data_IF_428644674580
#
_entry.id   IF_428644674580
#
_cell.length_a   1.000
_cell.length_b   1.000
_cell.length_c   1.000
_cell.angle_alpha   90.00
_cell.angle_beta   90.00
_cell.angle_gamma   90.00
#
_symmetry.space_group_name_H-M   'P 1'
#
loop_
_entity.id
_entity.type
_entity.pdbx_description
1 polymer ?
#
# COMPACT_ATOMS: atom_id res chain seq x y z
N UNK A 1 20.95 -12.79 0.29
CA UNK A 1 20.77 -14.12 1.24
C UNK A 1 19.65 -14.18 1.74
N UNK A 2 18.52 -13.21 1.60
CA UNK A 2 16.83 -13.53 2.34
C UNK A 2 16.66 -14.54 1.92
N UNK A 3 15.64 -15.26 2.58
CA UNK A 3 14.53 -16.15 2.36
C UNK A 3 13.38 -15.19 2.16
N UNK A 4 13.24 -14.94 0.77
CA UNK A 4 11.45 -14.04 -0.16
C UNK A 4 10.41 -15.15 0.27
N UNK A 5 9.05 -15.04 0.81
CA UNK A 5 7.98 -15.54 0.50
C UNK A 5 7.21 -13.93 0.18
N UNK A 6 6.62 -14.55 -0.88
CA UNK A 6 5.75 -13.40 -1.17
C UNK A 6 3.66 -13.73 -1.43
N UNK A 7 3.00 -12.63 -0.84
CA UNK A 7 1.66 -13.22 -1.23
C UNK A 7 1.18 -11.92 -1.97
N UNK A 8 -0.05 -12.83 -2.82
CA UNK A 8 -0.52 -11.84 -3.87
C UNK A 8 -2.23 -13.17 -4.08
N UNK A 9 -3.11 -11.94 -3.79
CA UNK A 9 -4.76 -12.75 -4.42
C UNK A 9 -4.42 -13.04 -6.09
N UNK A 10 -3.51 -12.31 -6.77
CA UNK A 10 -3.81 -12.45 -8.16
C UNK A 10 -2.77 -13.34 -8.55
N UNK A 11 -3.02 -14.03 -9.10
CA UNK A 11 -2.56 -15.71 -9.46
C UNK A 11 -1.45 -15.36 -11.12
N UNK A 12 -2.05 -14.47 -12.05
CA UNK A 12 -1.34 -14.35 -13.14
C UNK A 12 0.07 -13.24 -12.49
N UNK A 13 -0.28 -12.37 -11.38
CA UNK A 13 0.71 -11.38 -11.09
C UNK A 13 1.86 -12.68 -10.59
N UNK A 14 1.53 -13.96 -9.41
CA UNK A 14 2.15 -14.57 -8.94
C UNK A 14 3.10 -15.15 -10.44
N UNK A 15 2.36 -15.58 -11.24
CA UNK A 15 2.79 -16.16 -12.55
C UNK A 15 3.92 -15.23 -13.10
N UNK A 16 3.84 -14.06 -13.17
CA UNK A 16 5.05 -12.95 -13.86
C UNK A 16 6.00 -13.43 -13.04
N UNK A 17 5.79 -12.92 -11.46
CA UNK A 17 6.76 -12.86 -10.64
C UNK A 17 7.63 -14.42 -10.97
N UNK A 18 6.86 -15.81 -10.92
CA UNK A 18 7.80 -16.66 -10.97
C UNK A 18 8.80 -16.75 -12.49
N UNK A 19 8.01 -15.83 -13.58
CA UNK A 19 9.24 -15.84 -14.18
C UNK A 19 10.55 -15.19 -14.30
N UNK A 20 10.23 -13.94 -13.24
CA UNK A 20 11.00 -12.96 -12.97
C UNK A 20 12.50 -13.74 -11.83
N UNK A 21 11.84 -14.50 -10.57
CA UNK A 21 12.94 -14.77 -9.64
C UNK A 21 12.92 -16.09 -9.75
N UNK A 22 11.89 -16.75 -10.59
CA UNK A 22 11.95 -18.59 -10.33
C UNK A 22 12.41 -18.82 -9.21
N UNK A 23 12.82 -19.80 -8.54
CA UNK A 23 13.21 -20.72 -7.20
C UNK A 23 13.68 -19.71 -6.55
N UNK A 24 14.15 -18.27 -6.43
CA UNK A 24 15.00 -17.87 -5.61
C UNK A 24 13.81 -16.97 -4.45
N UNK A 25 12.44 -17.16 -4.58
CA UNK A 25 11.46 -16.47 -4.06
C UNK A 25 10.47 -17.95 -3.95
N UNK A 26 9.87 -17.65 -2.73
CA UNK A 26 8.80 -18.19 -2.37
C UNK A 26 7.69 -17.61 -2.72
N UNK A 27 6.57 -18.23 -3.77
CA UNK A 27 5.14 -17.53 -4.26
C UNK A 27 4.37 -18.26 -3.65
N UNK A 28 2.93 -17.49 -2.46
CA UNK A 28 2.19 -18.34 -1.96
C UNK A 28 0.69 -17.26 -2.47
N UNK A 29 -0.20 -18.42 -2.28
CA UNK A 29 -1.63 -17.29 -2.68
C UNK A 29 -1.82 -16.92 -1.53
N UNK A 30 -2.14 -15.57 -1.18
CA UNK A 30 -2.63 -15.12 0.08
C UNK A 30 -3.91 -15.72 0.52
N UNK A 31 -4.00 -16.37 1.54
CA UNK A 31 -5.12 -17.17 1.85
C UNK A 31 -4.23 -17.49 3.71
N UNK A 32 -5.54 -16.67 4.60
CA UNK A 32 -5.76 -16.53 6.21
C UNK A 32 -4.44 -18.19 6.53
N UNK A 33 -4.38 -19.01 5.83
CA UNK A 33 -4.18 -20.50 6.67
C UNK A 33 -2.57 -20.35 6.02
N UNK A 34 -2.11 -19.74 5.22
CA UNK A 34 -0.86 -19.63 4.44
C UNK A 34 -0.14 -18.19 5.29
N UNK A 35 -0.88 -17.29 5.62
CA UNK A 35 -0.29 -16.16 5.84
C UNK A 35 -0.14 -16.93 7.72
N UNK A 36 -0.78 -17.67 8.34
CA UNK A 36 -0.54 -18.06 9.72
C UNK A 36 0.04 -18.67 9.98
N UNK A 37 0.53 -20.06 8.64
CA UNK A 37 1.49 -20.96 8.79
C UNK A 37 3.10 -19.91 8.76
N UNK A 38 3.07 -19.22 7.86
CA UNK A 38 4.84 -18.28 7.56
C UNK A 38 4.74 -16.95 8.59
N UNK A 39 3.82 -16.27 9.05
CA UNK A 39 4.10 -14.51 10.33
C UNK A 39 4.92 -15.56 11.21
N UNK A 40 4.99 -16.53 12.21
CA UNK A 40 5.60 -16.66 13.31
C UNK A 40 7.05 -16.91 12.69
N UNK A 41 7.60 -17.17 11.26
CA UNK A 41 8.74 -17.63 11.05
C UNK A 41 9.36 -16.47 10.55
N UNK A 42 8.94 -15.13 10.18
CA UNK A 42 9.08 -13.87 9.92
C UNK A 42 10.10 -13.09 10.46
N UNK A 43 11.18 -12.96 10.33
CA UNK A 43 12.31 -12.18 10.82
C UNK A 43 11.98 -10.35 10.17
N UNK A 44 10.99 -10.31 9.04
CA UNK A 44 10.91 -9.07 8.34
C UNK A 44 9.60 -9.49 7.85
N UNK A 45 8.46 -8.44 8.42
CA UNK A 45 7.08 -8.32 7.43
C UNK A 45 6.89 -7.03 6.49
N UNK A 46 6.33 -7.12 5.49
CA UNK A 46 6.12 -5.49 4.79
C UNK A 46 4.98 -6.06 4.54
N UNK A 47 3.92 -4.83 4.87
CA UNK A 47 2.12 -5.42 4.39
C UNK A 47 2.51 -4.12 3.50
N UNK A 48 2.09 -4.32 2.18
CA UNK A 48 1.67 -3.64 0.88
C UNK A 48 0.37 -3.98 -0.12
N UNK A 49 -0.52 -3.99 0.92
CA UNK A 49 -1.88 -4.49 0.02
C UNK A 49 -2.61 -2.81 0.43
N UNK A 50 -2.77 -2.87 -1.23
CA UNK A 50 -3.52 -1.68 -1.77
C UNK A 50 -4.87 -2.16 -1.93
N UNK A 51 -5.87 -1.35 -1.58
CA UNK A 51 -7.66 -1.49 -2.61
C UNK A 51 -8.06 0.10 -2.07
N UNK A 52 -8.01 0.03 -4.46
CA UNK A 52 -8.22 1.59 -4.44
C UNK A 52 -9.40 2.00 -3.81
N UNK A 53 -9.56 3.15 -3.27
CA UNK A 53 -10.62 3.98 -2.55
C UNK A 53 -10.74 3.42 -1.68
N UNK A 54 -10.49 2.23 -1.20
CA UNK A 54 -11.22 1.95 0.26
C UNK A 54 -9.76 1.45 1.38
N UNK A 55 -10.35 1.25 2.63
CA UNK A 55 -9.57 0.53 3.87
C UNK A 55 -9.01 -0.70 3.55
N UNK A 56 -7.36 -1.20 3.27
CA UNK A 56 -7.18 -1.88 3.26
C UNK A 56 -7.93 -3.11 4.26
N UNK A 57 -8.12 -4.54 3.88
CA UNK A 57 -8.79 -5.22 5.19
C UNK A 57 -7.53 -6.24 5.75
N UNK A 58 -7.55 -6.27 7.16
CA UNK A 58 -6.93 -6.52 8.15
C UNK A 58 -6.38 -7.73 7.85
N UNK A 59 -4.94 -8.44 7.61
CA UNK A 59 -4.36 -9.87 7.07
C UNK A 59 -3.68 -10.48 8.70
N UNK A 60 -2.89 -9.34 9.08
CA UNK A 60 -2.16 -10.11 10.19
C UNK A 60 -3.05 -9.34 11.34
N UNK A 61 -3.34 -10.32 12.47
CA UNK A 61 -4.17 -10.09 13.52
C UNK A 61 -3.00 -9.39 15.01
N UNK A 62 -3.19 -8.86 15.89
CA UNK A 62 -2.35 -8.96 16.67
C UNK A 62 -2.20 -10.53 17.42
N UNK A 63 -2.88 -11.08 17.96
CA UNK A 63 -2.52 -13.03 17.61
C UNK A 63 -1.16 -13.08 16.81
N UNK A 64 -1.43 -12.90 15.48
CA UNK A 64 -0.53 -13.39 15.03
C UNK A 64 1.14 -12.70 14.92
N UNK A 65 1.16 -11.50 15.25
CA UNK A 65 1.86 -10.38 15.49
C UNK A 65 2.75 -10.81 16.96
N UNK A 66 2.25 -11.53 17.99
CA UNK A 66 2.61 -12.13 19.06
C UNK A 66 2.93 -13.51 18.89
N UNK A 67 2.37 -13.97 17.54
CA UNK A 67 3.60 -15.63 17.71
C UNK A 67 4.94 -14.80 16.65
N UNK A 68 4.87 -13.73 15.87
CA UNK A 68 6.22 -13.40 15.66
C UNK A 68 7.79 -13.47 16.45
N UNK A 69 8.92 -14.00 16.02
CA UNK A 69 9.70 -13.65 16.95
C UNK A 69 10.31 -12.42 17.44
N UNK A 70 10.63 -12.11 19.13
CA UNK A 70 10.89 -11.30 19.30
C UNK A 70 12.13 -10.30 18.77
N UNK A 71 11.81 -9.27 18.25
CA UNK A 71 12.84 -7.99 17.38
C UNK A 71 12.49 -8.30 16.21
N UNK A 72 11.71 -9.18 15.80
CA UNK A 72 11.07 -9.02 14.44
C UNK A 72 10.74 -7.36 14.00
N UNK A 73 10.15 -7.48 12.87
CA UNK A 73 9.97 -5.97 12.19
C UNK A 73 8.98 -6.22 11.26
N UNK A 74 7.88 -5.27 11.58
CA UNK A 74 6.80 -4.85 10.62
C UNK A 74 6.94 -3.24 10.10
N UNK A 75 7.20 -3.69 8.92
CA UNK A 75 6.54 -2.29 7.90
C UNK A 75 5.75 -2.54 7.26
N UNK A 76 4.58 -1.59 7.50
CA UNK A 76 3.40 -1.79 6.14
C UNK A 76 3.50 0.11 5.24
N UNK A 77 3.78 0.02 3.72
CA UNK A 77 3.87 0.84 2.77
C UNK A 77 2.37 1.47 2.71
N UNK A 78 1.27 0.16 3.36
CA UNK A 78 -0.30 1.39 2.86
C UNK A 78 -0.68 1.89 4.29
N UNK A 79 0.34 2.11 5.33
CA UNK A 79 -0.11 2.51 6.56
C UNK A 79 -1.02 3.84 6.47
N UNK A 80 -0.79 4.43 5.84
CA UNK A 80 -1.30 5.87 5.84
C UNK A 80 -3.02 5.47 5.02
N UNK A 81 -3.43 4.62 4.39
CA UNK A 81 -4.20 4.09 3.56
C UNK A 81 -5.36 2.96 4.97
N UNK A 82 -4.81 2.59 5.99
CA UNK A 82 -5.26 1.85 7.19
C UNK A 82 -4.20 1.00 7.84
N UNK A 83 -3.39 0.57 6.28
CA UNK A 83 -2.41 -0.72 6.97
C UNK A 83 -3.37 -1.95 6.46
N UNK A 84 -2.43 -2.97 6.76
CA UNK A 84 -3.02 -4.42 6.20
C UNK A 84 -2.52 -5.16 8.04
N UNK A 85 -2.44 -4.39 8.57
CA UNK A 85 -1.26 -5.02 10.14
C UNK A 85 -1.99 -4.21 11.68
N UNK A 86 -3.08 -5.14 12.24
CA UNK A 86 -3.86 -4.72 13.32
C UNK A 86 -3.11 -3.96 14.16
N UNK A 87 -1.90 -4.12 14.82
CA UNK A 87 -0.83 -3.42 15.64
C UNK A 87 -0.11 -1.97 14.94
N UNK A 88 -0.21 -1.90 13.49
CA UNK A 88 0.29 -0.55 12.93
C UNK A 88 -0.69 0.29 13.16
N UNK A 89 0.06 1.19 13.56
CA UNK A 89 -0.32 3.11 13.30
C UNK A 89 0.74 3.66 12.86
N UNK A 90 0.06 4.56 12.56
CA UNK A 90 0.75 5.92 11.55
C UNK A 90 2.09 6.48 12.87
N UNK A 91 3.47 6.61 12.49
CA UNK A 91 4.55 7.00 13.44
C UNK A 91 4.93 8.59 12.04
N UNK A 92 5.78 8.94 12.64
CA UNK A 92 6.67 10.02 12.29
C UNK A 92 8.06 10.05 11.71
N UNK A 93 8.59 10.06 10.88
CA UNK A 93 9.87 10.56 10.74
C UNK A 93 11.18 10.76 11.74
N UNK A 94 10.38 11.68 12.53
CA UNK A 94 11.47 11.97 14.16
C UNK A 94 11.37 11.13 14.99
N UNK A 95 9.84 10.14 15.14
CA UNK A 95 9.98 9.41 15.74
C UNK A 95 9.17 7.77 15.33
N UNK A 96 10.20 7.51 14.36
CA UNK A 96 9.79 6.46 13.64
C UNK A 96 8.93 4.66 13.84
N UNK A 97 9.57 4.24 14.91
CA UNK A 97 9.63 2.72 15.14
C UNK A 97 8.88 3.51 16.60
N UNK A 98 8.24 1.81 16.93
CA UNK A 98 7.83 1.45 18.29
C UNK A 98 7.62 0.30 18.00
N UNK A 99 8.11 -0.69 19.75
CA UNK A 99 7.61 -2.19 19.99
C UNK A 99 6.37 -2.08 20.55
N UNK A 100 5.74 -3.13 19.82
CA UNK A 100 4.29 -3.98 19.99
C UNK A 100 4.74 -5.71 20.06
N UNK A 101 4.13 -6.34 20.94
CA UNK A 101 4.41 -7.66 21.32
C UNK A 101 5.57 -8.06 21.15
N UNK A 102 6.32 -8.13 21.30
CA UNK A 102 7.91 -7.35 21.45
C UNK A 102 8.50 -7.34 19.67
N UNK A 103 7.87 -7.00 19.05
CA UNK A 103 8.06 -6.79 17.29
C UNK A 103 8.16 -5.07 17.11
N UNK A 104 9.10 -4.85 16.10
CA UNK A 104 9.58 -3.64 16.31
C UNK A 104 8.38 -2.65 14.86
N UNK A 105 7.99 -2.09 15.38
CA UNK A 105 6.71 -1.73 13.87
C UNK A 105 7.55 -0.63 13.40
N UNK A 106 7.40 -0.38 12.02
CA UNK A 106 7.67 1.13 11.45
C UNK A 106 6.39 1.62 10.60
N UNK A 107 5.40 2.61 10.89
CA UNK A 107 4.56 2.88 10.22
C UNK A 107 4.30 4.63 9.77
N UNK A 108 5.73 4.95 9.42
CA UNK A 108 6.01 6.18 8.95
C UNK A 108 4.81 6.62 7.37
N UNK A 109 4.27 7.33 7.77
CA UNK A 109 3.46 7.63 6.15
C UNK A 109 4.32 8.43 5.27
N UNK A 110 4.30 8.71 4.04
CA UNK A 110 5.27 9.10 3.13
C UNK A 110 6.46 8.69 3.24
N UNK A 111 6.78 7.45 3.08
CA UNK A 111 8.51 7.06 3.42
C UNK A 111 9.21 7.92 2.35
N UNK A 112 8.87 8.03 0.92
CA UNK A 112 9.19 9.04 -0.27
C UNK A 112 9.84 10.57 0.73
N UNK A 113 9.42 10.69 1.34
CA UNK A 113 10.11 11.80 2.29
C UNK A 113 11.45 11.71 2.74
N UNK A 114 11.74 10.12 2.96
CA UNK A 114 13.24 10.31 3.39
C UNK A 114 13.99 10.26 3.01
N UNK A 115 13.84 9.96 1.52
CA UNK A 115 14.83 10.30 0.08
C UNK A 115 14.06 11.20 -0.79
N UNK A 116 14.21 12.47 -0.58
CA UNK A 116 13.33 13.47 -1.09
C UNK A 116 13.52 13.82 -2.48
N UNK A 117 15.18 13.96 -2.99
CA UNK A 117 15.44 14.68 -4.22
C UNK A 117 15.12 13.27 -5.12
N UNK A 118 14.89 11.91 -5.19
CA UNK A 118 15.06 10.58 -5.82
C UNK A 118 13.28 10.72 -5.94
N UNK A 119 12.71 10.47 -5.03
CA UNK A 119 11.32 10.74 -4.91
C UNK A 119 10.41 11.80 -5.74
N UNK A 120 10.88 13.17 -5.76
CA UNK A 120 10.39 14.02 -6.03
C UNK A 120 10.68 13.94 -7.87
N UNK A 121 11.94 13.00 -7.97
CA UNK A 121 12.32 13.09 -9.85
C UNK A 121 11.18 11.99 -10.43
N UNK A 122 10.78 11.08 -9.77
CA UNK A 122 9.94 9.93 -9.77
C UNK A 122 8.51 10.39 -9.82
N UNK A 123 8.03 11.41 -9.01
CA UNK A 123 6.76 11.78 -9.01
C UNK A 123 6.45 12.86 -9.75
N UNK A 124 7.20 13.35 -10.17
CA UNK A 124 7.11 14.65 -11.07
C UNK A 124 7.34 14.23 -12.64
N UNK A 125 8.09 12.74 -12.75
CA UNK A 125 8.26 12.08 -14.08
C UNK A 125 6.91 11.63 -14.51
N UNK A 126 6.23 11.49 -13.69
CA UNK A 126 5.18 10.26 -13.54
C UNK A 126 4.02 11.47 -14.22
N UNK A 127 4.01 12.46 -13.27
CA UNK A 127 2.59 13.32 -13.00
C UNK A 127 2.38 14.49 -14.23
N UNK A 128 3.99 14.53 -14.39
CA UNK A 128 4.06 16.09 -15.89
C UNK A 128 3.24 16.04 -16.62
N UNK A 129 3.19 14.45 -17.60
CA UNK A 129 2.66 14.56 -18.57
C UNK A 129 0.82 14.60 -18.30
N UNK A 130 0.44 14.19 -17.15
CA UNK A 130 -1.00 14.43 -16.96
C UNK A 130 -1.53 15.98 -16.51
N UNK A 131 -0.28 17.29 -15.82
CA UNK A 131 -0.87 18.67 -15.42
C UNK A 131 -0.68 18.85 -17.10
N UNK A 132 0.75 18.84 -17.59
CA UNK A 132 0.33 18.98 -19.14
C UNK A 132 -0.62 18.96 -20.01
N UNK A 133 -1.37 17.79 -19.75
CA UNK A 133 -2.56 17.68 -20.64
C UNK A 133 -3.77 18.72 -19.96
N UNK A 134 -3.62 18.43 -18.71
CA UNK A 134 -4.47 19.79 -17.99
C UNK A 134 -4.30 21.03 -18.30
N UNK A 135 -3.39 21.66 -18.21
CA UNK A 135 -2.60 23.01 -18.77
C UNK A 135 -3.54 23.37 -19.95
N UNK A 136 -3.07 22.37 -20.84
CA UNK A 136 -2.95 22.84 -22.36
C UNK A 136 -4.71 22.78 -22.77
N UNK A 137 -4.99 21.83 -22.15
CA UNK A 137 -6.88 21.35 -22.30
C UNK A 137 -8.04 21.87 -21.57
N UNK A 138 -7.52 22.21 -20.25
CA UNK A 138 -8.22 22.36 -19.44
C UNK A 138 -9.10 21.07 -18.85
N UNK A 139 -10.82 21.25 -18.42
CA UNK A 139 -11.53 20.07 -18.25
C UNK A 139 -11.29 19.04 -19.61
N UNK A 140 -11.32 19.62 -20.60
CA UNK A 140 -11.88 18.83 -21.99
C UNK A 140 -10.47 17.39 -21.89
N UNK A 141 -9.23 17.35 -20.64
CA UNK A 141 -8.08 16.69 -20.55
C UNK A 141 -9.03 15.55 -20.17
N UNK A 142 -10.30 15.75 -19.31
CA UNK A 142 -10.96 14.44 -18.93
C UNK A 142 -11.90 13.49 -19.99
N UNK A 143 -12.16 14.28 -21.16
CA UNK A 143 -12.64 13.75 -22.56
C UNK A 143 -11.78 12.73 -23.23
N UNK A 144 -10.22 13.31 -23.04
CA UNK A 144 -9.23 13.02 -23.90
C UNK A 144 -9.01 11.54 -23.29
N UNK A 145 -8.61 11.91 -22.08
CA UNK A 145 -7.61 10.78 -21.22
C UNK A 145 -8.83 10.48 -19.88
N UNK A 146 -9.44 8.71 -20.43
CA UNK A 146 -9.75 8.15 -19.16
C UNK A 146 -9.38 8.28 -18.35
N UNK A 147 -7.92 7.89 -17.81
CA UNK A 147 -6.73 7.83 -16.40
C UNK A 147 -7.13 8.84 -15.65
N UNK A 148 -7.21 10.48 -16.49
CA UNK A 148 -7.73 11.21 -15.47
C UNK A 148 -8.70 11.42 -15.35
N UNK A 149 -10.02 11.14 -15.86
CA UNK A 149 -11.33 11.33 -15.06
C UNK A 149 -11.67 10.09 -14.50
N UNK A 150 -10.73 9.38 -14.29
CA UNK A 150 -11.02 8.61 -13.14
C UNK A 150 -10.77 9.11 -11.62
N UNK A 151 -10.06 10.38 -11.66
CA UNK A 151 -9.15 11.13 -10.48
C UNK A 151 -9.89 12.24 -10.16
N UNK A 152 -11.22 12.53 -10.85
CA UNK A 152 -12.50 13.15 -10.36
C UNK A 152 -13.08 12.95 -8.99
N UNK A 153 -12.69 13.71 -8.07
CA UNK A 153 -13.54 13.18 -7.52
C UNK A 153 -14.74 14.35 -6.64
N UNK A 154 -14.02 15.54 -7.14
CA UNK A 154 -15.43 16.86 -7.11
C UNK A 154 -15.67 17.12 -8.31
N UNK A 155 -16.73 17.44 -8.81
CA UNK A 155 -17.08 18.42 -9.87
C UNK A 155 -18.73 19.08 -9.65
N UNK A 156 -18.06 20.28 -9.94
CA UNK A 156 -19.65 21.43 -10.06
C UNK A 156 -20.11 21.63 -8.57
N UNK A 157 -19.09 21.25 -7.22
CA UNK A 157 -19.50 21.06 -5.89
C UNK A 157 -20.01 20.02 -5.67
N UNK A 158 -20.62 19.04 -6.48
CA UNK A 158 -20.53 17.41 -5.66
C UNK A 158 -19.65 16.57 -6.17
N UNK A 159 -19.67 15.78 -4.71
CA UNK A 159 -18.78 14.51 -4.99
C UNK A 159 -19.27 13.56 -6.31
N UNK A 160 -18.31 13.04 -7.08
CA UNK A 160 -18.86 12.18 -8.36
C UNK A 160 -18.08 11.49 -8.12
N UNK A 161 -16.91 10.63 -7.71
CA UNK A 161 -16.34 9.99 -7.88
C UNK A 161 -16.93 8.43 -6.33
N UNK A 162 -17.07 6.95 -7.02
CA UNK A 162 -18.22 6.35 -6.30
C UNK A 162 -17.51 6.11 -4.95
N UNK A 163 -16.48 5.67 -5.01
CA UNK A 163 -15.46 5.63 -3.55
C UNK A 163 -15.58 6.60 -2.65
N UNK A 164 -15.33 7.95 -2.92
CA UNK A 164 -15.63 9.09 -2.15
C UNK A 164 -16.96 9.66 -1.55
N UNK A 165 -18.31 9.14 -2.48
CA UNK A 165 -19.39 9.39 -2.28
C UNK A 165 -19.71 7.48 -1.07
N UNK A 166 -18.91 7.08 -1.16
CA UNK A 166 -19.34 5.86 -0.08
C UNK A 166 -18.99 6.26 1.17
N UNK A 167 -17.35 7.16 1.26
CA UNK A 167 -17.46 7.47 2.83
C UNK A 167 -17.77 8.31 2.82
N UNK A 168 -18.32 9.51 2.27
CA UNK A 168 -18.80 10.97 2.81
C UNK A 168 -20.42 10.97 2.15
N UNK A 169 -21.34 9.99 2.74
CA UNK A 169 -22.77 10.05 1.94
C UNK A 169 -23.76 11.13 2.20
N UNK A 170 -23.42 12.02 3.42
CA UNK A 170 -23.88 13.11 3.72
C UNK A 170 -23.68 14.45 2.74
N UNK A 171 -22.68 14.14 2.21
CA UNK A 171 -21.96 15.17 1.29
C UNK A 171 -22.24 14.44 -0.20
N UNK A 172 -23.01 13.81 -0.54
CA UNK A 172 -23.11 13.07 -1.94
C UNK A 172 -24.01 13.95 -2.83
#
# INVERSE_FOLDING_TARGET
GAQVTIFDINVDRLAYLESLFGSRVELLYSSSSAIEKEIPRADLLVGAVLVLGRRAPILVSRELVSKMPPGAVIIDVAVDQGGCVETLRPTSHTTPTYIEEGVVHYGVPNMPGAVPWTATQALNNSTLPYVLQLANHGAKALEINPALAKGVNVQDGRLVHPAVREVFPDLA
#
